data_IF_090485600554
#
_entry.id   IF_090485600554
#
_cell.length_a   1.000
_cell.length_b   1.000
_cell.length_c   1.000
_cell.angle_alpha   90.00
_cell.angle_beta   90.00
_cell.angle_gamma   90.00
#
_symmetry.space_group_name_H-M   'P 1'
#
loop_
_entity.id
_entity.type
_entity.pdbx_description
1 polymer ?
#
# COMPACT_ATOMS: atom_id res chain seq x y z
N UNK A 1 56.40 50.91 23.40
CA UNK A 1 56.56 50.14 22.60
C UNK A 1 58.03 48.38 22.95
N UNK A 2 57.38 47.32 23.14
CA UNK A 2 56.75 46.65 22.23
C UNK A 2 55.70 45.64 22.59
N UNK A 3 54.36 45.45 21.91
CA UNK A 3 53.48 44.35 21.72
C UNK A 3 54.03 43.03 22.00
N UNK A 4 53.71 42.36 22.65
CA UNK A 4 53.90 40.87 22.48
C UNK A 4 52.37 40.40 22.22
N UNK A 5 52.64 39.90 20.58
CA UNK A 5 51.82 39.17 19.76
C UNK A 5 51.39 37.83 20.41
N UNK A 6 50.38 37.09 20.23
CA UNK A 6 49.60 36.29 19.96
C UNK A 6 50.40 35.12 19.61
N UNK A 7 50.71 34.09 20.11
CA UNK A 7 50.50 32.27 19.25
C UNK A 7 49.45 31.42 19.44
N UNK A 8 48.62 31.72 19.40
CA UNK A 8 48.07 30.28 19.38
C UNK A 8 47.24 29.76 18.67
N UNK A 9 48.43 28.43 17.74
CA UNK A 9 48.67 27.50 17.15
C UNK A 9 48.03 26.33 17.30
N UNK A 10 46.66 26.51 17.48
CA UNK A 10 45.75 25.34 17.78
C UNK A 10 45.73 24.71 16.39
N UNK A 11 46.85 23.20 15.85
CA UNK A 11 47.02 22.24 15.09
C UNK A 11 45.50 22.06 14.63
N UNK A 12 44.39 22.39 13.94
CA UNK A 12 43.34 21.39 13.17
C UNK A 12 43.77 20.47 11.94
N UNK A 13 44.11 19.60 12.96
CA UNK A 13 43.76 18.41 11.94
C UNK A 13 42.94 18.17 11.39
N UNK A 14 42.62 18.51 9.89
CA UNK A 14 41.22 18.68 8.91
C UNK A 14 40.75 17.23 9.03
N UNK A 15 40.09 16.53 10.30
CA UNK A 15 39.46 14.98 9.87
C UNK A 15 38.47 15.44 8.18
N UNK A 16 38.55 13.89 7.94
CA UNK A 16 37.98 13.67 6.47
C UNK A 16 36.28 13.74 6.44
N UNK A 17 35.78 14.37 5.59
CA UNK A 17 34.46 14.68 5.93
C UNK A 17 33.70 13.00 6.14
N UNK A 18 33.87 12.72 5.81
CA UNK A 18 33.13 10.87 6.13
C UNK A 18 33.52 10.70 7.47
N UNK A 19 34.41 10.67 8.23
CA UNK A 19 35.06 11.09 9.59
C UNK A 19 33.70 11.77 10.43
N UNK A 20 33.44 13.18 10.03
CA UNK A 20 32.67 13.55 10.80
C UNK A 20 31.16 13.53 10.61
N UNK A 21 30.79 12.45 9.24
CA UNK A 21 29.69 12.20 8.86
C UNK A 21 29.35 11.01 10.01
N UNK A 22 30.44 10.31 10.33
CA UNK A 22 30.21 9.18 11.35
C UNK A 22 30.49 9.74 12.69
N UNK A 23 31.11 10.78 12.95
CA UNK A 23 30.89 11.21 14.49
C UNK A 23 29.63 11.72 14.57
N UNK A 24 28.97 12.74 13.55
CA UNK A 24 27.82 12.87 13.62
C UNK A 24 26.34 12.10 13.91
N UNK A 25 26.70 11.05 12.91
CA UNK A 25 25.79 9.57 12.96
C UNK A 25 25.98 8.84 14.62
N UNK A 26 26.86 8.52 15.21
CA UNK A 26 27.07 8.30 16.23
C UNK A 26 27.10 9.34 17.38
N UNK A 27 26.40 10.28 17.29
CA UNK A 27 26.07 11.35 18.26
C UNK A 27 24.70 11.26 18.06
N UNK A 28 23.86 11.12 17.21
CA UNK A 28 22.87 10.79 16.72
C UNK A 28 22.26 9.70 17.40
N UNK A 29 22.83 8.45 16.86
CA UNK A 29 22.16 7.54 17.81
C UNK A 29 21.86 7.62 19.26
N UNK A 30 22.92 8.34 19.96
CA UNK A 30 23.23 8.40 21.11
C UNK A 30 22.29 9.79 21.93
N UNK A 31 22.09 10.45 21.20
CA UNK A 31 20.88 11.68 21.62
C UNK A 31 21.62 12.57 21.90
N UNK A 32 23.07 12.60 21.40
CA UNK A 32 23.87 13.95 21.85
C UNK A 32 24.63 14.63 20.57
N UNK A 33 22.98 15.13 20.48
CA UNK A 33 23.27 16.40 19.15
C UNK A 33 23.75 17.56 20.03
N UNK A 34 25.04 18.28 19.03
CA UNK A 34 25.24 18.90 19.45
C UNK A 34 24.66 20.05 18.55
N UNK A 35 24.58 20.22 17.28
CA UNK A 35 23.84 21.12 16.48
C UNK A 35 22.21 21.44 16.27
N UNK A 36 22.23 20.12 16.37
CA UNK A 36 20.11 19.73 16.27
C UNK A 36 20.16 19.70 17.96
N UNK A 37 18.50 19.99 18.04
CA UNK A 37 17.68 19.39 19.12
C UNK A 37 18.10 18.08 19.61
N UNK A 38 17.95 17.85 20.98
CA UNK A 38 18.45 16.56 21.58
C UNK A 38 17.24 15.95 21.35
N UNK A 39 16.73 14.67 20.68
CA UNK A 39 15.56 13.84 20.43
C UNK A 39 15.29 14.03 19.16
N UNK A 40 16.35 14.66 18.20
CA UNK A 40 15.79 14.68 16.72
C UNK A 40 15.97 13.35 16.16
N UNK A 41 14.79 13.09 15.19
CA UNK A 41 15.25 11.77 14.66
C UNK A 41 16.15 11.39 13.51
N UNK A 42 16.52 9.80 13.91
CA UNK A 42 18.10 10.07 12.82
C UNK A 42 17.11 10.21 11.03
N UNK A 43 18.05 10.80 10.80
CA UNK A 43 17.90 10.91 9.14
C UNK A 43 19.04 11.30 8.61
N UNK A 44 19.48 10.69 7.10
CA UNK A 44 20.34 11.38 6.61
C UNK A 44 20.65 12.69 6.42
N UNK A 45 19.86 13.12 6.15
CA UNK A 45 19.78 15.58 6.16
C UNK A 45 20.00 15.48 7.52
N UNK A 46 19.59 14.84 8.62
CA UNK A 46 20.21 15.38 10.15
C UNK A 46 21.13 15.07 9.81
N UNK A 47 22.09 13.97 9.90
CA UNK A 47 23.67 13.41 10.26
C UNK A 47 24.22 14.55 9.24
N UNK A 48 23.89 14.85 7.77
CA UNK A 48 24.69 15.95 6.95
C UNK A 48 24.40 17.26 8.31
N UNK A 49 23.14 17.63 8.36
CA UNK A 49 22.85 19.28 8.90
C UNK A 49 23.82 19.45 10.88
N UNK A 50 24.24 17.88 11.30
CA UNK A 50 24.73 17.92 13.01
C UNK A 50 26.34 17.92 12.47
N UNK A 51 26.72 17.27 11.11
CA UNK A 51 28.21 17.28 10.99
C UNK A 51 28.47 18.81 10.15
N UNK A 52 27.45 19.33 10.43
CA UNK A 52 27.50 21.25 9.98
C UNK A 52 27.53 21.29 8.32
N UNK A 53 27.38 20.08 7.32
CA UNK A 53 27.01 20.63 5.84
C UNK A 53 25.35 20.55 5.58
N UNK A 54 25.25 20.58 4.82
CA UNK A 54 23.96 20.97 4.10
C UNK A 54 23.37 19.78 3.37
N UNK A 55 22.34 19.33 3.70
CA UNK A 55 22.03 18.31 3.54
C UNK A 55 22.67 17.14 2.24
N UNK A 56 21.97 18.14 1.01
CA UNK A 56 22.81 17.88 -0.13
C UNK A 56 24.63 17.09 0.03
N UNK A 57 24.78 17.46 0.66
CA UNK A 57 26.29 17.01 1.03
C UNK A 57 26.89 15.48 1.02
N UNK A 58 25.48 14.88 2.09
CA UNK A 58 25.70 13.09 1.59
C UNK A 58 24.89 12.50 0.80
N UNK A 59 25.90 12.66 -0.13
CA UNK A 59 25.00 11.79 -1.37
C UNK A 59 25.33 10.63 -1.06
N UNK A 60 24.75 9.38 -1.57
CA UNK A 60 24.86 7.95 -1.99
C UNK A 60 25.98 7.88 -2.96
N UNK A 61 26.40 8.79 -3.71
CA UNK A 61 27.66 9.16 -4.57
C UNK A 61 28.58 8.99 -4.73
N UNK A 62 29.28 9.92 -3.26
CA UNK A 62 29.82 10.40 -2.78
C UNK A 62 30.64 9.04 -1.46
N UNK A 63 29.53 9.04 -0.52
CA UNK A 63 29.68 8.10 0.68
C UNK A 63 28.88 6.67 0.53
N UNK A 64 28.90 6.13 -0.60
CA UNK A 64 27.88 5.04 -0.23
C UNK A 64 27.54 4.02 0.86
N UNK A 65 29.15 3.40 1.48
CA UNK A 65 28.67 2.64 2.59
C UNK A 65 28.30 3.21 3.69
N UNK A 66 28.27 4.62 4.35
CA UNK A 66 27.95 5.14 5.02
C UNK A 66 25.98 5.64 4.96
N UNK A 67 26.31 5.91 3.56
CA UNK A 67 24.53 6.50 3.38
C UNK A 67 23.51 5.02 3.56
N UNK A 68 24.17 3.60 3.38
CA UNK A 68 23.49 2.34 3.45
C UNK A 68 23.53 1.92 4.83
N UNK A 69 24.55 2.34 6.02
CA UNK A 69 24.94 2.38 6.92
C UNK A 69 23.51 3.15 7.93
N UNK A 70 23.40 3.91 7.73
CA UNK A 70 22.48 4.86 7.98
C UNK A 70 21.09 4.53 7.56
N UNK A 71 20.83 4.46 6.25
CA UNK A 71 19.76 3.82 6.17
C UNK A 71 19.14 2.37 6.69
N UNK A 72 20.36 1.13 6.58
CA UNK A 72 20.21 0.10 7.75
C UNK A 72 19.53 0.17 8.88
N UNK A 73 19.87 1.07 9.85
CA UNK A 73 19.95 1.39 11.05
C UNK A 73 18.97 2.16 10.97
N UNK A 74 17.91 2.61 10.53
CA UNK A 74 16.38 3.49 10.30
C UNK A 74 15.71 2.43 10.15
N UNK A 75 15.64 1.63 8.89
CA UNK A 75 15.28 0.17 8.79
C UNK A 75 14.80 -0.52 10.41
N UNK A 76 15.90 -0.76 10.80
CA UNK A 76 15.94 -1.66 11.91
C UNK A 76 14.95 -0.86 12.88
N UNK A 77 15.21 0.09 13.48
CA UNK A 77 14.51 1.12 14.23
C UNK A 77 13.45 2.09 13.08
N UNK A 78 13.24 1.41 12.84
CA UNK A 78 12.24 2.74 12.35
C UNK A 78 10.63 2.11 12.99
N UNK A 79 10.44 1.36 14.08
CA UNK A 79 9.34 1.43 15.09
C UNK A 79 9.72 2.34 16.14
N UNK A 80 11.32 2.45 16.25
CA UNK A 80 10.99 3.79 17.12
C UNK A 80 11.01 5.22 17.45
N UNK A 81 11.09 5.43 15.84
CA UNK A 81 10.82 6.61 15.64
C UNK A 81 9.34 7.08 14.71
N UNK A 82 8.97 7.77 15.05
CA UNK A 82 7.14 7.95 14.25
C UNK A 82 7.15 8.84 13.29
N UNK A 83 6.40 8.29 11.78
CA UNK A 83 6.77 8.88 10.90
C UNK A 83 6.32 10.24 10.49
N UNK A 84 6.92 10.49 9.69
CA UNK A 84 6.37 11.93 9.18
C UNK A 84 5.40 12.50 9.06
N UNK A 85 4.68 13.23 9.29
CA UNK A 85 2.96 13.16 9.37
C UNK A 85 2.80 13.22 7.43
N UNK A 86 3.11 13.86 6.85
CA UNK A 86 3.66 13.73 5.43
C UNK A 86 3.71 12.47 4.70
N UNK A 87 4.77 11.45 5.05
CA UNK A 87 4.87 10.14 4.71
C UNK A 87 3.41 9.21 5.42
N UNK A 88 3.02 9.96 6.41
CA UNK A 88 1.87 8.86 6.95
C UNK A 88 0.30 9.31 6.19
N UNK A 89 0.26 10.84 5.77
CA UNK A 89 -0.80 11.45 4.89
C UNK A 89 -0.66 10.52 3.31
N UNK A 90 0.52 10.35 2.58
CA UNK A 90 0.87 9.55 1.57
C UNK A 90 0.99 8.05 1.58
N UNK A 91 0.69 7.27 2.82
CA UNK A 91 0.46 5.95 2.81
C UNK A 91 -1.32 5.82 2.99
N UNK A 92 -1.66 6.86 3.72
CA UNK A 92 -3.26 6.31 3.66
C UNK A 92 -3.75 7.11 2.17
N UNK A 93 -3.45 8.36 1.74
CA UNK A 93 -4.10 8.15 0.13
C UNK A 93 -3.52 6.78 -0.62
N UNK A 94 -2.58 6.23 -0.32
CA UNK A 94 -1.98 4.88 -1.33
C UNK A 94 -3.17 4.21 -0.84
N UNK A 95 -3.21 3.58 0.33
CA UNK A 95 -4.53 2.72 1.26
C UNK A 95 -5.76 3.03 0.15
N UNK A 96 -6.36 4.21 0.53
CA UNK A 96 -7.78 4.72 0.21
C UNK A 96 -7.89 4.25 -1.28
N UNK A 97 -6.70 4.62 -2.02
CA UNK A 97 -6.73 4.56 -3.27
C UNK A 97 -7.82 3.09 -3.57
N UNK A 98 -6.11 1.53 -3.26
CA UNK A 98 -7.00 0.64 -3.16
C UNK A 98 -8.35 0.38 -2.97
N UNK A 99 -8.56 0.64 -2.32
CA UNK A 99 -9.96 0.58 -1.75
C UNK A 99 -10.90 1.11 -2.52
N UNK A 100 -10.88 2.29 -3.09
CA UNK A 100 -11.87 2.57 -4.18
C UNK A 100 -11.59 2.00 -5.18
N UNK A 101 -10.63 1.14 -5.62
CA UNK A 101 -10.84 0.76 -6.78
C UNK A 101 -11.28 -0.28 -6.66
N UNK A 102 -10.99 -1.74 -5.16
CA UNK A 102 -12.19 -3.01 -4.72
C UNK A 102 -13.40 -2.31 -4.99
N UNK A 103 -13.70 -1.59 -4.08
CA UNK A 103 -15.34 -1.11 -4.03
C UNK A 103 -16.05 -1.09 -5.82
N UNK A 104 -15.20 -0.28 -6.36
CA UNK A 104 -15.41 -0.10 -7.73
C UNK A 104 -15.86 -1.56 -8.15
N UNK A 105 -14.93 -2.61 -7.91
CA UNK A 105 -15.01 -3.83 -8.74
C UNK A 105 -15.92 -4.96 -8.29
N UNK A 106 -16.28 -5.01 -7.38
CA UNK A 106 -17.18 -5.49 -5.84
C UNK A 106 -18.48 -4.90 -6.16
N UNK A 107 -18.73 -3.74 -6.90
CA UNK A 107 -20.22 -3.16 -7.30
C UNK A 107 -20.57 -3.56 -8.80
N UNK A 108 -19.25 -3.55 -9.73
CA UNK A 108 -19.41 -4.09 -10.92
C UNK A 108 -19.47 -5.81 -11.11
N UNK A 109 -18.91 -6.62 -9.92
CA UNK A 109 -19.86 -8.03 -10.32
C UNK A 109 -20.92 -8.06 -9.28
N UNK A 110 -21.44 -6.80 -7.81
CA UNK A 110 -22.83 -6.79 -7.63
C UNK A 110 -23.58 -6.64 -8.84
N UNK A 111 -23.28 -5.92 -9.49
CA UNK A 111 -24.17 -4.87 -10.68
C UNK A 111 -24.64 -6.13 -11.70
N UNK A 112 -23.68 -7.02 -12.38
CA UNK A 112 -23.51 -7.65 -12.91
C UNK A 112 -24.34 -9.45 -12.37
N UNK A 113 -24.07 -9.85 -11.16
CA UNK A 113 -24.95 -10.55 -11.08
C UNK A 113 -26.24 -10.32 -10.57
N UNK A 114 -26.89 -8.92 -10.79
CA UNK A 114 -27.77 -8.82 -10.20
C UNK A 114 -28.81 -8.66 -12.26
N UNK A 115 -28.28 -8.75 -12.73
CA UNK A 115 -28.55 -9.06 -13.95
C UNK A 115 -28.64 -10.30 -14.43
N UNK A 116 -27.79 -11.03 -14.11
CA UNK A 116 -27.64 -12.32 -14.34
C UNK A 116 -28.83 -12.67 -13.68
N UNK A 117 -29.60 -12.21 -12.90
CA UNK A 117 -30.78 -13.19 -11.32
C UNK A 117 -31.81 -12.85 -12.07
N UNK A 118 -31.78 -11.36 -12.44
CA UNK A 118 -33.06 -10.88 -13.24
C UNK A 118 -33.32 -11.25 -14.59
N UNK A 119 -32.14 -11.56 -15.10
CA UNK A 119 -32.49 -12.37 -16.85
C UNK A 119 -32.98 -13.95 -16.39
N UNK A 120 -32.18 -14.66 -15.78
CA UNK A 120 -32.80 -16.04 -14.85
C UNK A 120 -34.23 -16.03 -14.21
N UNK A 121 -35.19 -15.16 -14.00
CA UNK A 121 -36.29 -14.59 -13.19
C UNK A 121 -36.90 -14.37 -14.32
N UNK A 122 -37.10 -13.78 -15.52
CA UNK A 122 -37.55 -13.69 -16.75
C UNK A 122 -37.60 -14.92 -17.54
N UNK A 123 -36.93 -15.70 -17.85
CA UNK A 123 -36.75 -17.20 -18.36
C UNK A 123 -37.32 -17.71 -17.29
N UNK A 124 -37.70 -17.91 -16.04
CA UNK A 124 -38.28 -18.73 -15.11
C UNK A 124 -39.82 -18.50 -15.36
N UNK A 125 -40.18 -17.19 -15.43
CA UNK A 125 -41.58 -17.03 -16.00
C UNK A 125 -42.42 -17.48 -17.55
N UNK A 126 -40.97 -17.02 -18.47
CA UNK A 126 -41.62 -17.54 -19.54
C UNK A 126 -41.84 -19.12 -20.08
N UNK A 127 -40.82 -19.83 -19.16
CA UNK A 127 -41.26 -21.40 -19.18
C UNK A 127 -42.41 -22.08 -18.47
N UNK A 128 -42.70 -21.16 -16.80
CA UNK A 128 -43.67 -21.52 -16.24
C UNK A 128 -44.74 -21.20 -17.60
N UNK A 129 -44.63 -20.41 -18.50
CA UNK A 129 -46.13 -19.81 -19.27
C UNK A 129 -46.47 -20.49 -20.23
N UNK A 130 -44.96 -20.77 -20.62
CA UNK A 130 -44.81 -22.13 -21.59
C UNK A 130 -45.08 -23.44 -21.35
N UNK A 131 -44.92 -24.14 -20.13
CA UNK A 131 -45.76 -24.81 -19.74
C UNK A 131 -47.18 -24.88 -19.51
N UNK A 132 -47.42 -23.79 -18.74
CA UNK A 132 -48.92 -23.64 -18.79
C UNK A 132 -49.91 -24.10 -20.26
N UNK A 133 -49.41 -23.64 -20.82
CA UNK A 133 -49.91 -23.62 -22.53
C UNK A 133 -49.80 -24.96 -22.90
N UNK A 134 -48.58 -25.62 -22.42
CA UNK A 134 -48.71 -26.81 -22.81
C UNK A 134 -49.60 -27.78 -22.27
N UNK A 135 -49.94 -27.90 -20.70
CA UNK A 135 -50.33 -28.31 -19.75
C UNK A 135 -51.84 -28.37 -20.43
N UNK A 136 -52.63 -27.18 -20.89
CA UNK A 136 -53.63 -26.89 -21.34
C UNK A 136 -53.84 -27.74 -22.98
N UNK A 137 -52.79 -27.69 -23.80
CA UNK A 137 -52.98 -28.56 -24.84
C UNK A 137 -53.07 -30.17 -24.62
N UNK A 138 -52.55 -30.52 -23.33
CA UNK A 138 -52.92 -32.22 -23.30
C UNK A 138 -54.52 -32.56 -22.99
N UNK A 139 -54.37 -33.57 -23.81
CA UNK A 139 -55.66 -34.03 -23.49
C UNK A 139 -55.74 -34.57 -22.18
N UNK A 140 -56.75 -34.66 -21.67
CA UNK A 140 -57.53 -35.28 -20.26
C UNK A 140 -57.23 -36.70 -19.85
N UNK A 141 -56.89 -37.58 -21.13
CA UNK A 141 -56.92 -39.28 -20.53
C UNK A 141 -55.82 -39.22 -21.85
N UNK A 142 -54.76 -39.86 -21.30
CA UNK A 142 -53.68 -40.36 -22.14
C UNK A 142 -54.02 -41.66 -22.82
N UNK A 143 -54.99 -41.93 -21.90
CA UNK A 143 -55.24 -44.51 -21.70
C UNK A 143 -56.24 -44.16 -22.95
N UNK A 144 -56.42 -44.82 -24.11
CA UNK A 144 -57.47 -45.81 -24.69
C UNK A 144 -57.86 -46.32 -23.81
N UNK A 145 -59.01 -46.33 -23.41
CA UNK A 145 -59.97 -47.52 -23.17
C UNK A 145 -60.35 -48.61 -24.25
N UNK A 146 -59.57 -50.09 -23.84
CA UNK A 146 -59.71 -51.20 -24.86
C UNK A 146 -60.67 -51.72 -24.80
N UNK A 147 -61.84 -51.09 -25.39
CA UNK A 147 -62.92 -52.49 -25.82
C UNK A 147 -63.62 -53.85 -25.32
N UNK A 148 -63.93 -54.34 -24.82
CA UNK A 148 -63.56 -55.58 -24.24
C UNK A 148 -64.30 -56.34 -25.21
N UNK A 149 -65.23 -55.65 -26.06
CA UNK A 149 -66.20 -56.40 -27.17
C UNK A 149 -65.73 -55.95 -28.77
N UNK A 150 -64.05 -56.75 -28.68
CA UNK A 150 -63.30 -56.54 -29.80
C UNK A 150 -64.57 -56.47 -31.40
N UNK A 151 -64.01 -55.82 -32.49
CA UNK A 151 -64.93 -55.46 -33.84
C UNK A 151 -65.87 -56.45 -34.06
N UNK A 152 -66.70 -56.70 -34.08
CA UNK A 152 -67.36 -57.96 -35.02
C UNK A 152 -67.45 -57.16 -36.12
N UNK A 153 -66.53 -57.69 -37.58
CA UNK A 153 -66.78 -57.29 -38.82
C UNK A 153 -67.83 -58.20 -39.43
N UNK A 154 -68.99 -57.52 -40.31
CA UNK A 154 -69.72 -57.83 -40.91
C UNK A 154 -69.19 -57.29 -42.03
#
# INVERSE_FOLDING_TARGET
MPSSKCNSTGSTKRTSAEEQYRAAFERLKNNKSERLPKGTPLSQNNVAKEAGSDPSALKKTRFPLLVDEIQKYIEVHAEEYPKSARQVSLLTRKKNRGFRERIEEITRQRDHLASLLSEADANMLELYDRIDELERQLPTSNVLPIDPRGRKKL
#
